data_IF_573168222611
#
_entry.id   IF_573168222611
#
_cell.length_a   1.000
_cell.length_b   1.000
_cell.length_c   1.000
_cell.angle_alpha   90.00
_cell.angle_beta   90.00
_cell.angle_gamma   90.00
#
_symmetry.space_group_name_H-M   'P 1'
#
loop_
_entity.id
_entity.type
_entity.pdbx_description
1 polymer ?
#
# COMPACT_ATOMS: atom_id res chain seq x y z
N UNK A 1 20.67 -30.53 -11.83
CA UNK A 1 20.02 -29.31 -10.83
C UNK A 1 18.22 -29.61 -10.55
N UNK A 2 18.19 -29.84 -9.42
CA UNK A 2 16.92 -30.16 -9.01
C UNK A 2 16.36 -29.04 -8.07
N UNK A 3 14.83 -28.47 -8.54
CA UNK A 3 14.62 -27.01 -7.85
C UNK A 3 13.18 -27.75 -7.34
N UNK A 4 12.95 -27.01 -5.86
CA UNK A 4 11.77 -28.02 -5.09
C UNK A 4 11.19 -26.34 -4.82
N UNK A 5 10.10 -26.64 -5.18
CA UNK A 5 9.28 -25.66 -4.17
C UNK A 5 8.40 -25.81 -3.11
N UNK A 6 8.05 -24.59 -2.19
CA UNK A 6 7.28 -24.89 -1.20
C UNK A 6 6.33 -24.80 -1.80
N UNK A 7 4.95 -25.94 -1.27
CA UNK A 7 3.31 -25.64 -1.10
C UNK A 7 3.14 -24.01 -0.06
N UNK A 8 3.35 -23.77 0.53
CA UNK A 8 3.91 -22.26 1.21
C UNK A 8 4.28 -21.44 0.94
N UNK A 9 4.47 -21.02 -0.45
CA UNK A 9 5.20 -19.65 -0.87
C UNK A 9 4.08 -18.50 -1.17
N UNK A 10 4.85 -17.57 -1.45
CA UNK A 10 4.35 -16.45 -1.39
C UNK A 10 3.27 -15.69 -0.64
N UNK A 11 2.18 -14.82 -0.83
CA UNK A 11 2.13 -14.20 -0.21
C UNK A 11 0.91 -14.53 1.12
N UNK A 12 1.19 -13.93 2.21
CA UNK A 12 0.06 -13.94 3.24
C UNK A 12 -1.43 -13.27 3.37
N UNK A 13 -2.02 -13.37 3.94
CA UNK A 13 -3.32 -13.06 3.88
C UNK A 13 -3.17 -11.29 3.88
N UNK A 14 -2.65 -11.17 4.79
CA UNK A 14 -2.42 -9.64 5.36
C UNK A 14 -1.51 -8.79 4.14
N UNK A 15 -0.46 -9.35 3.47
CA UNK A 15 0.07 -8.89 2.16
C UNK A 15 -0.94 -9.24 0.84
N UNK A 16 -1.64 -9.63 1.01
CA UNK A 16 -2.99 -9.76 -0.72
C UNK A 16 -3.89 -8.98 0.10
N UNK A 17 -4.38 -8.96 1.06
CA UNK A 17 -5.54 -7.60 1.38
C UNK A 17 -4.66 -6.39 1.49
N UNK A 18 -3.95 -5.76 1.68
CA UNK A 18 -3.30 -4.85 1.68
C UNK A 18 -3.20 -4.50 0.18
N UNK A 19 -2.63 -5.52 -0.64
CA UNK A 19 -2.59 -5.31 -1.98
C UNK A 19 -3.94 -4.94 -2.57
N UNK A 20 -5.09 -5.58 -2.43
CA UNK A 20 -6.24 -5.30 -3.06
C UNK A 20 -7.05 -4.27 -2.56
N UNK A 21 -6.67 -3.99 -1.16
CA UNK A 21 -7.29 -2.31 -1.02
C UNK A 21 -6.71 -1.38 -1.64
N UNK A 22 -5.93 -1.37 -1.63
CA UNK A 22 -4.81 -0.42 -2.87
C UNK A 22 -5.05 -0.53 -3.95
N UNK A 23 -5.34 -1.59 -4.65
CA UNK A 23 -5.48 -1.78 -6.14
C UNK A 23 -7.01 -1.14 -6.13
N UNK A 24 -7.87 -1.27 -5.70
CA UNK A 24 -9.58 -0.98 -5.61
C UNK A 24 -9.44 0.11 -5.62
N UNK A 25 -9.21 1.12 -4.35
CA UNK A 25 -9.10 2.45 -4.02
C UNK A 25 -8.53 3.08 -5.00
N UNK A 26 -7.59 2.56 -5.79
CA UNK A 26 -6.76 3.72 -6.99
C UNK A 26 -7.60 3.03 -8.31
N UNK A 27 -8.15 1.93 -8.39
CA UNK A 27 -9.29 1.86 -9.26
C UNK A 27 -10.93 2.90 -9.69
N UNK A 28 -11.47 2.89 -8.18
CA UNK A 28 -12.69 3.79 -7.67
C UNK A 28 -12.29 4.95 -8.19
N UNK A 29 -11.15 5.63 -7.42
CA UNK A 29 -11.13 7.04 -7.50
C UNK A 29 -10.97 7.60 -8.89
N UNK A 30 -10.99 6.68 -10.22
CA UNK A 30 -10.76 6.87 -11.55
C UNK A 30 -9.87 7.78 -11.77
N UNK A 31 -8.81 8.02 -10.82
CA UNK A 31 -7.87 9.10 -11.32
C UNK A 31 -8.31 10.58 -10.83
N UNK A 32 -9.41 10.61 -10.19
CA UNK A 32 -9.37 11.89 -9.65
C UNK A 32 -9.30 12.48 -8.73
N UNK A 33 -8.70 11.55 -7.51
CA UNK A 33 -8.21 11.57 -5.66
C UNK A 33 -7.07 11.10 -6.07
N UNK A 34 -6.05 11.90 -5.16
CA UNK A 34 -4.42 11.72 -4.68
C UNK A 34 -4.99 10.47 -3.66
N UNK A 35 -4.34 9.14 -3.94
CA UNK A 35 -4.03 8.41 -2.79
C UNK A 35 -2.87 7.66 -2.38
N UNK A 36 -2.81 8.30 -1.41
CA UNK A 36 -1.69 7.79 -0.73
C UNK A 36 -1.31 6.42 0.25
N UNK A 37 0.08 6.08 0.42
CA UNK A 37 0.25 5.41 1.89
C UNK A 37 1.31 5.81 2.62
N UNK A 38 0.98 5.53 3.93
CA UNK A 38 2.46 5.59 4.62
C UNK A 38 3.00 5.10 5.19
N UNK A 39 3.69 5.34 4.77
CA UNK A 39 5.34 4.10 4.71
C UNK A 39 4.98 2.88 3.21
N UNK A 40 6.19 2.49 3.18
CA UNK A 40 5.63 1.10 2.20
C UNK A 40 4.23 0.22 2.77
N UNK A 41 3.42 -0.12 1.61
CA UNK A 41 2.67 -0.59 2.05
C UNK A 41 2.74 -2.57 2.33
N UNK A 42 3.91 -2.76 1.88
CA UNK A 42 4.09 -3.76 2.26
C UNK A 42 5.89 -3.50 1.56
N UNK A 43 7.24 -4.14 2.10
CA UNK A 43 8.38 -4.69 2.05
C UNK A 43 8.56 -5.10 0.64
N UNK A 44 8.37 -4.72 -0.33
CA UNK A 44 8.38 -5.35 -1.69
C UNK A 44 8.56 -4.27 -2.74
N UNK A 45 9.79 -4.09 -3.16
CA UNK A 45 9.63 -2.84 -3.83
C UNK A 45 9.20 -2.88 -5.02
N UNK A 46 9.34 -3.87 -6.00
CA UNK A 46 8.76 -4.11 -7.08
C UNK A 46 6.61 -4.36 -7.26
N UNK A 47 6.58 -4.42 -5.91
CA UNK A 47 5.04 -4.45 -5.87
C UNK A 47 4.40 -3.26 -6.14
N UNK A 48 5.44 -2.00 -4.68
CA UNK A 48 4.92 -0.97 -4.82
C UNK A 48 5.13 -0.03 -6.14
N UNK A 49 6.46 -0.57 -7.02
CA UNK A 49 6.35 -0.13 -7.93
C UNK A 49 5.60 -0.17 -8.98
N UNK A 50 4.99 -1.24 -9.09
CA UNK A 50 3.37 -1.80 -9.91
C UNK A 50 2.29 -0.92 -9.32
N UNK A 51 2.45 -0.30 -7.74
CA UNK A 51 1.29 0.06 -7.50
C UNK A 51 1.35 1.91 -8.05
N UNK A 52 2.80 2.37 -7.73
CA UNK A 52 3.07 3.86 -8.09
C UNK A 52 2.44 3.95 -9.25
N UNK A 53 3.07 3.34 -10.24
CA UNK A 53 2.60 3.28 -12.06
C UNK A 53 1.37 3.69 -12.02
N UNK A 54 0.24 2.87 -10.94
CA UNK A 54 -1.06 2.91 -10.71
C UNK A 54 -1.29 4.26 -10.51
N UNK A 55 -0.72 5.00 -9.69
CA UNK A 55 -1.15 6.30 -9.05
C UNK A 55 -0.87 6.39 -7.77
N UNK A 56 -0.36 4.99 -6.71
CA UNK A 56 0.12 4.85 -5.81
C UNK A 56 1.26 6.38 -4.99
N UNK A 57 1.04 7.10 -4.25
CA UNK A 57 2.11 7.89 -3.82
C UNK A 57 2.38 7.25 -2.31
N UNK A 58 3.49 6.89 -1.73
CA UNK A 58 4.36 6.45 -1.08
C UNK A 58 4.72 7.65 0.23
N UNK A 59 4.00 8.36 1.07
CA UNK A 59 4.89 9.11 2.28
C UNK A 59 5.03 8.68 3.39
N UNK A 60 5.84 9.33 3.83
CA UNK A 60 6.30 9.27 5.48
C UNK A 60 6.28 10.14 6.16
N UNK A 61 4.89 11.37 6.29
CA UNK A 61 4.28 12.06 6.57
C UNK A 61 2.99 12.75 6.01
N UNK A 62 2.30 12.67 6.99
CA UNK A 62 0.92 13.11 6.66
C UNK A 62 0.59 14.23 6.37
N UNK A 63 1.13 15.28 7.52
CA UNK A 63 0.71 16.84 7.29
C UNK A 63 0.94 17.35 5.87
N UNK A 64 2.13 16.72 4.93
CA UNK A 64 2.13 17.29 3.75
C UNK A 64 0.72 16.98 2.94
N UNK A 65 -0.13 16.32 3.44
CA UNK A 65 -1.47 16.13 2.49
C UNK A 65 -2.29 17.15 2.98
N UNK A 66 -2.65 17.74 1.81
CA UNK A 66 -4.10 18.82 1.88
C UNK A 66 -5.05 17.62 1.51
N UNK A 67 -5.66 17.15 0.82
CA UNK A 67 -6.66 16.50 0.10
C UNK A 67 -6.10 14.84 -0.27
N UNK A 68 -6.76 13.69 -0.48
CA UNK A 68 -7.09 12.67 -0.89
C UNK A 68 -7.18 11.24 -0.20
N UNK A 69 -7.12 10.22 -0.39
CA UNK A 69 -7.16 9.09 0.69
C UNK A 69 -6.14 8.48 1.04
N UNK A 70 -6.00 8.15 2.61
CA UNK A 70 -4.09 7.56 3.20
C UNK A 70 -4.72 6.11 3.25
N UNK A 71 -3.95 5.17 2.77
CA UNK A 71 -4.22 4.12 2.93
C UNK A 71 -2.58 3.45 4.34
N UNK A 72 -3.23 3.15 5.60
CA UNK A 72 -2.19 2.31 6.65
C UNK A 72 -1.44 1.34 6.09
N UNK A 73 -0.26 1.14 5.99
CA UNK A 73 0.00 -0.36 5.75
C UNK A 73 -0.17 -0.97 6.65
N UNK A 74 0.02 -2.72 5.77
CA UNK A 74 -0.09 -3.62 7.02
C UNK A 74 0.06 -3.66 8.47
N UNK A 75 1.60 -3.01 8.46
CA UNK A 75 2.51 -3.17 9.30
C UNK A 75 2.15 -2.05 10.63
N UNK A 76 0.84 -1.10 10.36
CA UNK A 76 0.06 -0.04 10.94
C UNK A 76 0.74 1.28 11.34
N UNK A 77 0.00 1.90 11.67
CA UNK A 77 0.96 3.24 11.95
C UNK A 77 0.72 3.79 13.54
N UNK A 78 1.64 4.66 14.19
CA UNK A 78 1.75 5.54 15.38
C UNK A 78 0.34 5.93 15.62
N UNK A 79 -0.19 5.83 16.48
CA UNK A 79 -1.61 6.41 17.16
C UNK A 79 -1.29 8.15 16.26
N UNK A 80 -0.38 8.91 16.95
CA UNK A 80 -0.26 10.55 16.45
C UNK A 80 -0.33 10.65 14.74
N UNK A 81 -0.33 9.61 14.10
CA UNK A 81 -0.34 9.34 12.68
C UNK A 81 -1.67 9.31 12.34
N UNK A 82 -2.50 8.66 13.20
CA UNK A 82 -4.75 8.17 12.96
C UNK A 82 -4.77 9.56 13.22
N UNK A 83 -4.40 10.22 14.40
CA UNK A 83 -5.21 11.34 15.35
C UNK A 83 -5.22 12.54 14.55
N UNK A 84 -4.15 12.51 13.07
CA UNK A 84 -3.82 13.68 12.45
C UNK A 84 -4.16 13.55 11.22
N UNK A 85 -4.86 12.41 11.00
CA UNK A 85 -6.08 12.73 9.84
C UNK A 85 -7.41 12.77 9.71
#
# INVERSE_FOLDING_TARGET
MRIKLSGRSGFCFGVRRAITIAEKTLKDSRGRDDIYSFGPLIHNPHVISGLSKKGLKVIKDICTIKKGTVIISSHGAPMEVIEGL
#
